data_IF_279950134020
#
_entry.id   IF_279950134020
#
_cell.length_a   1.000
_cell.length_b   1.000
_cell.length_c   1.000
_cell.angle_alpha   90.00
_cell.angle_beta   90.00
_cell.angle_gamma   90.00
#
_symmetry.space_group_name_H-M   'P 1'
#
loop_
_entity.id
_entity.type
_entity.pdbx_description
1 polymer ?
#
# COMPACT_ATOMS: atom_id res chain seq x y z
N UNK A 1 -1.38 -1.03 19.48
CA UNK A 1 -0.28 -1.04 19.10
C UNK A 1 -1.06 -1.83 17.52
N UNK A 2 -1.48 -1.10 16.86
CA UNK A 2 -2.48 -1.43 15.60
C UNK A 2 -1.50 -1.85 14.48
N UNK A 3 -0.87 -3.06 14.41
CA UNK A 3 -0.21 -3.46 13.40
C UNK A 3 -0.49 -3.21 11.64
N UNK A 4 0.20 -3.75 10.81
CA UNK A 4 0.26 -3.56 9.54
C UNK A 4 -1.56 -4.07 8.38
N UNK A 5 -1.69 -5.13 9.94
CA UNK A 5 -2.80 -5.89 9.17
C UNK A 5 -4.18 -4.66 9.46
N UNK A 6 -4.04 -3.99 10.28
CA UNK A 6 -5.44 -2.67 10.80
C UNK A 6 -5.58 -1.91 8.62
N UNK A 7 -4.03 -2.14 8.06
CA UNK A 7 -4.01 -1.26 7.02
C UNK A 7 -4.69 -2.16 5.74
N UNK A 8 -4.50 -3.17 5.92
CA UNK A 8 -4.39 -4.13 5.01
C UNK A 8 -6.39 -4.06 4.25
N UNK A 9 -7.04 -3.70 4.95
CA UNK A 9 -8.59 -3.57 4.24
C UNK A 9 -8.33 -2.06 3.38
N UNK A 10 -7.41 -1.30 4.14
CA UNK A 10 -7.81 0.21 3.42
C UNK A 10 -7.15 -0.07 2.79
N UNK A 11 -5.97 -0.61 2.48
CA UNK A 11 -4.74 -0.95 0.82
C UNK A 11 -5.91 -1.39 -0.12
N UNK A 12 -6.18 -2.85 0.11
CA UNK A 12 -7.38 -3.27 -0.55
C UNK A 12 -8.70 -2.70 -1.31
N UNK A 13 -8.76 -1.93 0.06
CA UNK A 13 -9.96 -0.87 -1.00
C UNK A 13 -9.45 0.34 -2.21
N UNK A 14 -8.63 0.61 -1.22
CA UNK A 14 -7.54 1.33 -2.41
C UNK A 14 -6.97 1.00 -3.61
N UNK A 15 -6.78 0.26 -4.06
CA UNK A 15 -6.34 -0.56 -4.66
C UNK A 15 -7.55 -1.23 -5.50
N UNK A 16 -8.80 -1.41 -5.53
CA UNK A 16 -9.81 -1.58 -5.82
C UNK A 16 -10.52 -0.25 -6.44
N UNK A 17 -10.19 1.29 -5.63
CA UNK A 17 -10.67 2.41 -6.16
C UNK A 17 -9.69 2.88 -6.53
N UNK A 18 -8.38 3.00 -7.15
CA UNK A 18 -7.47 3.09 -7.81
C UNK A 18 -7.16 2.72 -9.13
N UNK A 19 -7.29 1.69 -9.07
CA UNK A 19 -6.95 0.60 -10.08
C UNK A 19 -8.20 -0.32 -10.65
N UNK A 20 -9.07 -0.15 -10.21
CA UNK A 20 -10.05 -0.99 -10.86
C UNK A 20 -10.18 -2.47 -10.46
N UNK A 21 -8.85 -3.03 -9.44
CA UNK A 21 -8.58 -4.51 -9.35
C UNK A 21 -9.39 -4.86 -7.72
N UNK A 22 -9.78 -5.83 -7.94
CA UNK A 22 -10.56 -6.97 -6.99
C UNK A 22 -9.25 -7.30 -6.52
N UNK A 23 -8.60 -7.82 -5.08
CA UNK A 23 -7.99 -8.24 -4.18
C UNK A 23 -8.29 -9.50 -3.73
N UNK A 24 -8.20 -10.76 -4.20
CA UNK A 24 -8.88 -11.93 -3.49
C UNK A 24 -8.28 -12.25 -2.30
N UNK A 25 -6.58 -11.46 -1.74
CA UNK A 25 -6.40 -12.29 -0.49
C UNK A 25 -5.43 -11.32 -0.53
N UNK A 26 -4.88 -10.88 0.47
CA UNK A 26 -3.84 -10.08 0.95
C UNK A 26 -2.55 -10.57 0.78
N UNK A 27 -1.86 -11.62 0.54
CA UNK A 27 -0.82 -12.34 0.29
C UNK A 27 -0.36 -13.20 -1.41
N UNK A 28 -1.87 -12.50 -2.12
CA UNK A 28 -1.74 -12.69 -3.74
C UNK A 28 -0.85 -12.00 -4.45
N UNK A 29 -0.07 -12.27 -4.93
CA UNK A 29 0.84 -11.60 -6.04
C UNK A 29 0.17 -10.92 -6.86
N UNK A 30 0.02 -9.77 -7.09
CA UNK A 30 -0.64 -8.69 -8.01
C UNK A 30 0.15 -8.52 -9.03
N UNK A 31 1.44 -8.90 -9.35
CA UNK A 31 2.20 -8.88 -10.53
C UNK A 31 2.31 -9.81 -10.99
N UNK A 32 2.74 -11.34 -10.35
CA UNK A 32 2.53 -12.45 -11.25
C UNK A 32 1.37 -13.11 -11.35
N UNK A 33 0.45 -12.48 -11.01
CA UNK A 33 -1.00 -12.27 -11.47
C UNK A 33 -1.94 -11.66 -12.88
N UNK A 34 -0.98 -10.67 -12.92
CA UNK A 34 -1.45 -9.75 -13.98
C UNK A 34 -2.51 -8.66 -13.39
N UNK A 35 -2.59 -8.57 -12.04
CA UNK A 35 -3.56 -7.88 -11.76
C UNK A 35 -3.10 -6.46 -11.90
N UNK A 36 -1.53 -5.97 -11.30
CA UNK A 36 -1.17 -4.91 -11.12
C UNK A 36 0.09 -4.48 -12.52
N UNK A 37 -0.05 -3.96 -13.47
CA UNK A 37 0.97 -3.56 -14.18
C UNK A 37 1.68 -1.98 -14.02
N UNK A 38 2.80 -2.08 -14.99
CA UNK A 38 3.85 -0.87 -14.28
C UNK A 38 3.12 0.50 -14.40
N UNK A 39 1.73 0.83 -14.91
CA UNK A 39 1.43 2.16 -14.86
C UNK A 39 0.72 2.18 -13.35
N UNK A 40 -0.26 1.09 -13.26
CA UNK A 40 -1.02 0.70 -11.90
C UNK A 40 -0.30 0.76 -10.57
N UNK A 41 0.85 -0.09 -11.24
CA UNK A 41 1.95 0.28 -9.16
C UNK A 41 1.90 2.12 -9.47
N UNK A 42 2.60 2.93 -10.56
CA UNK A 42 2.98 3.96 -9.70
C UNK A 42 1.72 4.72 -9.95
N UNK A 43 0.35 4.60 -10.20
CA UNK A 43 -0.71 5.04 -9.62
C UNK A 43 -1.05 4.62 -8.16
N UNK A 44 -1.19 3.46 -8.48
CA UNK A 44 -0.93 3.00 -6.54
C UNK A 44 0.00 3.32 -5.61
N UNK A 45 1.27 3.60 -6.04
CA UNK A 45 2.37 4.43 -4.90
C UNK A 45 1.62 5.86 -4.70
N UNK A 46 1.36 6.69 -6.04
CA UNK A 46 1.00 8.25 -6.14
C UNK A 46 -0.74 8.17 -4.90
N UNK A 47 -1.26 7.13 -5.17
CA UNK A 47 -2.27 7.67 -4.27
C UNK A 47 -2.25 7.07 -2.88
N UNK A 48 -1.42 5.86 -2.89
CA UNK A 48 -0.76 5.65 -1.20
C UNK A 48 -0.06 6.37 -0.29
N UNK A 49 0.69 7.58 -0.98
CA UNK A 49 1.08 8.67 -0.75
C UNK A 49 0.20 10.08 -0.42
N UNK A 50 -0.84 10.08 -1.26
CA UNK A 50 -1.89 10.97 -1.01
C UNK A 50 -2.50 10.48 0.04
N UNK A 51 -2.85 9.62 0.28
CA UNK A 51 -3.77 8.86 1.25
C UNK A 51 -3.33 8.49 2.89
N UNK A 52 -2.06 8.40 3.04
CA UNK A 52 -1.34 7.92 4.28
C UNK A 52 -0.20 9.67 4.08
N UNK A 53 -0.39 9.87 3.44
CA UNK A 53 0.76 11.53 3.41
C UNK A 53 1.90 11.18 4.10
N UNK A 54 2.81 10.15 3.37
CA UNK A 54 4.23 9.86 3.33
C UNK A 54 4.61 10.34 1.57
N UNK A 55 5.97 10.46 1.81
CA UNK A 55 6.46 10.55 0.55
C UNK A 55 7.31 9.27 0.26
N UNK A 56 7.49 8.73 -0.84
CA UNK A 56 8.53 7.04 -1.30
C UNK A 56 9.52 7.94 -2.16
N UNK A 57 10.73 7.82 -1.60
CA UNK A 57 12.00 8.29 -2.16
C UNK A 57 12.03 7.04 -3.38
N UNK A 58 12.42 7.53 -4.60
CA UNK A 58 12.45 6.80 -5.70
C UNK A 58 13.62 5.67 -5.50
N UNK A 59 14.56 6.09 -4.95
CA UNK A 59 15.91 4.93 -4.38
C UNK A 59 15.35 3.93 -3.37
N UNK A 60 14.30 4.07 -2.31
CA UNK A 60 13.62 3.33 -1.76
C UNK A 60 12.51 2.43 -2.22
N UNK A 61 12.15 2.97 -3.68
CA UNK A 61 11.34 2.12 -4.42
C UNK A 61 11.41 0.74 -4.72
N UNK A 62 10.81 -0.56 -3.95
CA UNK A 62 11.41 -1.46 -4.67
C UNK A 62 9.90 -2.45 -4.74
N UNK A 63 9.61 -2.62 -5.90
CA UNK A 63 8.09 -3.47 -6.32
C UNK A 63 7.94 -4.82 -5.80
N UNK A 64 9.11 -5.54 -5.21
CA UNK A 64 8.85 -6.39 -4.25
C UNK A 64 7.87 -5.85 -3.05
N UNK A 65 8.33 -4.97 -2.48
CA UNK A 65 7.26 -4.36 -1.31
C UNK A 65 6.02 -4.09 -1.98
N UNK A 66 5.52 -4.29 -3.08
CA UNK A 66 4.23 -3.89 -3.36
C UNK A 66 3.37 -5.09 -4.39
N UNK A 67 4.64 -6.17 -4.32
CA UNK A 67 3.60 -7.30 -4.93
C UNK A 67 2.00 -8.03 -4.07
N UNK A 68 2.20 -7.86 -2.80
CA UNK A 68 0.63 -8.15 -1.75
C UNK A 68 0.76 -7.34 -1.02
N UNK A 69 -0.93 -7.21 -1.05
CA UNK A 69 -1.13 -6.18 0.16
C UNK A 69 -1.21 -6.42 1.99
N UNK A 70 -0.53 -7.24 1.94
CA UNK A 70 0.14 -7.44 2.78
C UNK A 70 1.56 -6.50 3.48
N UNK A 71 2.30 -6.59 2.34
CA UNK A 71 3.68 -6.04 2.05
C UNK A 71 3.74 -4.45 1.86
N UNK A 72 2.31 -3.92 1.00
CA UNK A 72 1.98 -2.65 0.97
C UNK A 72 1.62 -1.82 2.35
N UNK A 73 0.87 -2.91 3.33
CA UNK A 73 0.23 -2.28 4.61
C UNK A 73 1.37 -2.40 5.40
N UNK A 74 2.28 -3.12 5.45
CA UNK A 74 4.15 -3.24 6.29
C UNK A 74 4.51 -1.82 5.79
N UNK A 75 4.65 -1.79 4.57
CA UNK A 75 5.32 -0.54 4.30
C UNK A 75 4.96 0.65 4.58
N UNK A 76 3.69 0.93 4.82
CA UNK A 76 2.80 1.81 5.11
C UNK A 76 2.97 2.41 6.59
N UNK A 77 2.64 0.96 7.23
CA UNK A 77 2.40 1.13 8.88
C UNK A 77 4.06 2.13 8.70
N UNK A 78 5.17 1.24 8.14
CA UNK A 78 6.49 1.98 8.54
C UNK A 78 6.77 3.53 8.11
N UNK A 79 6.26 3.67 7.18
CA UNK A 79 6.92 5.00 6.47
C UNK A 79 5.57 6.15 6.62
N UNK A 80 4.52 5.12 7.36
CA UNK A 80 3.61 6.59 8.30
C UNK A 80 4.18 8.06 9.05
N UNK A 81 4.06 8.95 9.27
CA UNK A 81 4.11 9.26 10.42
C UNK A 81 3.27 8.78 11.70
N UNK A 82 3.70 8.73 12.19
CA UNK A 82 3.30 8.22 13.45
C UNK A 82 2.61 9.17 13.90
N UNK A 83 0.70 9.02 13.79
CA UNK A 83 0.13 10.16 14.27
C UNK A 83 0.03 10.74 15.42
N UNK A 84 1.10 12.01 16.26
CA UNK A 84 1.34 12.71 16.98
C UNK A 84 -0.15 12.90 17.80
N UNK A 85 -0.81 12.63 18.37
CA UNK A 85 -2.00 12.77 19.01
C UNK A 85 -2.54 11.68 19.68
N UNK A 86 -2.13 10.65 20.87
CA UNK A 86 -2.84 11.00 22.23
C UNK A 86 -1.42 11.50 23.21
N UNK A 87 -1.09 12.71 23.42
CA UNK A 87 -0.42 13.15 24.79
C UNK A 87 -2.13 14.12 25.41
N UNK A 88 -2.59 13.84 26.74
CA UNK A 88 -2.91 14.33 27.48
C UNK A 88 -2.63 13.40 28.81
#
# INVERSE_FOLDING_TARGET
MSGPQALEPIVGDLIREAIQVDVPAVDTDLIETGLLDSLALVTLITELEREFGFQLPLDDFDVERFRTVERIAAFVAEHRPEAEGSAA
#
